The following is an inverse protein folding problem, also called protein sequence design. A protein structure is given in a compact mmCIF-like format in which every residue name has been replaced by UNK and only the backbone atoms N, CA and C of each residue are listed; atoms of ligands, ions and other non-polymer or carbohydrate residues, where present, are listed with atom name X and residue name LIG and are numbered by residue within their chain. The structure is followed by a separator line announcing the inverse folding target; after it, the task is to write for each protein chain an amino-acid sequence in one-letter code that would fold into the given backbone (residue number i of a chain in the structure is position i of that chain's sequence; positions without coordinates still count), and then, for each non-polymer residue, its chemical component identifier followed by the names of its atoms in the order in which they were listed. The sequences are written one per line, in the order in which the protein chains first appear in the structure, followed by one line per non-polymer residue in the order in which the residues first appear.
data_IF_323230961044
#
_entry.id   IF_323230961044
#
_cell.length_a   1.000
_cell.length_b   1.000
_cell.length_c   1.000
_cell.angle_alpha   90.00
_cell.angle_beta   90.00
_cell.angle_gamma   90.00
#
_symmetry.space_group_name_H-M   'P 1'
#
loop_
_entity.id
_entity.type
_entity.pdbx_description
1 polymer ?
#
# COMPACT_ATOMS: atom_id res chain seq x y z
N UNK A 1 15.22 -9.45 11.72
CA UNK A 1 15.38 -7.80 11.02
C UNK A 1 16.23 -7.50 10.97
N UNK A 2 16.86 -7.05 9.56
CA UNK A 2 17.57 -6.03 9.40
C UNK A 2 17.33 -4.60 8.71
N UNK A 3 18.04 -3.88 9.53
CA UNK A 3 18.01 -1.97 8.42
C UNK A 3 19.12 -2.33 8.24
N UNK A 4 19.15 -1.78 6.61
CA UNK A 4 19.93 -1.60 5.84
C UNK A 4 19.31 0.14 5.42
N UNK A 5 20.86 0.89 5.65
CA UNK A 5 20.99 1.89 5.25
C UNK A 5 21.28 2.13 3.73
N UNK A 6 20.17 2.67 2.87
CA UNK A 6 20.69 3.50 1.71
C UNK A 6 20.88 4.75 1.10
N UNK A 7 22.29 5.07 1.02
CA UNK A 7 23.04 6.32 0.66
C UNK A 7 22.06 7.15 -0.18
N UNK A 8 21.87 8.20 -0.53
CA UNK A 8 21.55 8.91 -1.27
C UNK A 8 20.01 8.50 -2.18
N UNK A 9 19.31 7.69 -1.02
CA UNK A 9 17.92 7.01 -2.00
C UNK A 9 18.60 6.30 -2.97
N UNK A 10 19.75 5.55 -3.48
CA UNK A 10 20.32 4.67 -4.39
C UNK A 10 20.28 3.24 -4.26
N UNK A 11 19.41 2.86 -4.63
CA UNK A 11 19.49 1.27 -4.55
C UNK A 11 20.30 0.68 -5.45
N UNK A 12 20.43 1.00 -6.02
CA UNK A 12 22.05 0.54 -7.48
C UNK A 12 22.98 0.61 -6.90
N UNK A 13 23.45 1.52 -5.63
CA UNK A 13 24.69 0.97 -4.96
C UNK A 13 25.21 -0.32 -4.38
N UNK A 14 26.29 -0.59 -4.98
CA UNK A 14 27.07 -2.04 -4.43
C UNK A 14 26.40 -2.07 -3.29
N UNK A 15 26.49 -1.53 -2.26
CA UNK A 15 26.28 -2.04 -0.54
C UNK A 15 25.09 -2.64 -0.53
N UNK A 16 23.38 -2.06 -0.63
CA UNK A 16 22.44 -2.57 -0.37
C UNK A 16 22.14 -3.61 -1.86
N UNK A 17 22.72 -3.62 -2.96
CA UNK A 17 22.38 -4.35 -3.79
C UNK A 17 23.02 -6.10 -3.69
N UNK A 18 24.02 -6.25 -2.87
CA UNK A 18 24.78 -6.92 -2.71
C UNK A 18 23.88 -7.99 -1.42
N UNK A 19 23.36 -7.05 -0.52
CA UNK A 19 22.66 -7.56 0.85
C UNK A 19 21.31 -7.84 0.45
N UNK A 20 20.63 -7.39 -0.93
CA UNK A 20 19.67 -7.63 -1.31
C UNK A 20 19.65 -9.18 -1.76
N UNK A 21 20.43 -9.72 -2.57
CA UNK A 21 20.67 -10.97 -3.07
C UNK A 21 20.55 -12.18 -1.85
N UNK A 22 20.54 -11.80 -0.89
CA UNK A 22 20.76 -12.95 0.88
C UNK A 22 19.72 -12.54 1.31
N UNK A 23 18.44 -11.91 1.09
CA UNK A 23 17.57 -11.70 1.84
C UNK A 23 15.77 -12.43 1.36
N UNK A 24 15.30 -12.84 2.30
CA UNK A 24 14.44 -13.79 1.79
C UNK A 24 12.69 -12.69 1.52
N UNK A 25 12.89 -11.48 2.06
CA UNK A 25 11.95 -10.82 2.22
C UNK A 25 12.84 -9.26 1.91
N UNK A 26 12.16 -8.27 1.66
CA UNK A 26 12.70 -6.82 1.54
C UNK A 26 11.49 -5.63 1.60
N UNK A 27 11.60 -5.44 2.62
CA UNK A 27 10.36 -3.92 3.00
C UNK A 27 11.32 -2.48 2.27
N UNK A 28 11.31 -2.14 1.49
CA UNK A 28 11.68 -1.27 0.70
C UNK A 28 10.92 0.09 1.81
N UNK A 29 11.27 1.41 2.34
CA UNK A 29 11.24 2.38 2.98
C UNK A 29 10.92 3.97 1.87
N UNK A 30 10.42 4.41 0.94
CA UNK A 30 10.13 5.47 0.44
C UNK A 30 9.88 6.79 0.91
N UNK A 31 11.06 7.53 0.67
CA UNK A 31 10.36 9.09 1.26
C UNK A 31 9.31 9.81 0.14
N UNK A 32 9.44 9.99 -0.85
CA UNK A 32 7.80 10.11 -1.81
C UNK A 32 6.57 9.40 -0.88
N UNK A 33 6.63 8.49 -0.13
CA UNK A 33 5.77 8.15 0.74
C UNK A 33 5.19 8.97 1.94
N UNK A 34 6.35 9.50 2.65
CA UNK A 34 6.51 9.81 3.73
C UNK A 34 6.14 11.30 3.29
N UNK A 35 6.78 11.98 2.27
CA UNK A 35 5.90 12.88 2.11
C UNK A 35 4.48 13.18 2.19
N UNK A 36 3.60 12.31 1.30
CA UNK A 36 2.26 11.91 1.46
C UNK A 36 1.53 11.50 2.77
N UNK A 37 1.89 11.39 4.06
CA UNK A 37 2.02 11.43 5.11
C UNK A 37 1.71 9.84 5.52
N UNK A 38 1.85 9.41 4.66
CA UNK A 38 1.46 7.53 4.66
C UNK A 38 2.63 7.00 5.70
N UNK A 39 2.04 6.62 6.70
CA UNK A 39 2.97 5.67 7.53
C UNK A 39 2.58 3.79 7.89
N UNK A 40 3.21 3.14 7.79
CA UNK A 40 4.55 3.25 7.35
C UNK A 40 4.62 3.45 6.21
N UNK A 41 5.89 3.65 5.75
CA UNK A 41 6.40 4.67 4.08
C UNK A 41 7.00 3.36 3.45
N UNK A 42 6.10 2.36 3.36
CA UNK A 42 6.62 1.26 2.51
C UNK A 42 6.80 1.38 0.76
N UNK A 43 7.59 1.35 0.48
CA UNK A 43 6.57 1.18 -1.16
C UNK A 43 6.69 -0.26 -1.54
N UNK A 44 5.11 -0.25 -1.98
CA UNK A 44 4.76 -1.51 -2.16
C UNK A 44 4.97 -2.69 -3.38
N UNK A 45 5.85 -1.68 -4.50
CA UNK A 45 6.43 -2.30 -5.74
C UNK A 45 7.29 -2.43 -5.61
N UNK A 46 8.29 -1.84 -4.74
CA UNK A 46 9.43 -2.03 -4.52
C UNK A 46 10.12 -3.38 -3.52
N UNK A 47 9.04 -3.55 -2.16
CA UNK A 47 9.18 -4.26 -1.82
C UNK A 47 8.75 -5.80 -2.35
N UNK A 48 9.18 -7.09 -1.54
CA UNK A 48 8.81 -8.31 -1.99
C UNK A 48 9.41 -9.35 -1.67
N UNK A 49 8.66 -10.34 -1.37
CA UNK A 49 9.37 -11.44 -0.60
C UNK A 49 9.38 -13.05 -1.34
N UNK A 50 9.93 -13.92 -1.34
CA UNK A 50 10.54 -15.02 -1.52
C UNK A 50 8.92 -15.94 -1.10
N UNK A 51 8.17 -15.87 -0.14
CA UNK A 51 7.29 -16.69 -0.18
C UNK A 51 5.90 -16.01 -0.61
N UNK A 52 5.65 -15.28 -0.82
CA UNK A 52 4.98 -14.91 -1.76
C UNK A 52 4.61 -15.71 -3.07
N UNK A 53 4.12 -16.66 -2.60
CA UNK A 53 4.17 -18.08 -3.91
C UNK A 53 2.36 -18.61 -3.26
N UNK A 54 1.42 -18.89 -4.70
CA UNK A 54 0.22 -19.17 -3.96
C UNK A 54 -0.09 -20.92 -2.97
N UNK A 55 1.22 -21.40 -3.28
CA UNK A 55 1.39 -22.87 -2.31
C UNK A 55 1.80 -22.79 -1.27
N UNK A 56 2.53 -21.42 -0.69
CA UNK A 56 3.15 -20.71 0.88
C UNK A 56 1.90 -20.25 1.67
N UNK A 57 1.49 -19.37 1.14
CA UNK A 57 0.33 -18.10 1.63
C UNK A 57 -1.53 -18.17 1.13
N UNK A 58 -1.22 -19.44 0.44
CA UNK A 58 -2.66 -19.85 0.12
C UNK A 58 -3.29 -18.75 -1.31
N UNK A 59 -3.82 -19.27 -2.52
CA UNK A 59 -4.76 -18.97 -3.00
C UNK A 59 -5.58 -17.22 -2.89
N UNK A 60 -6.39 -16.98 -1.81
CA UNK A 60 -6.94 -16.03 -1.50
C UNK A 60 -6.06 -14.67 -1.41
N UNK A 61 -4.83 -14.88 -0.63
CA UNK A 61 -3.74 -14.17 -0.18
C UNK A 61 -2.92 -14.03 -1.59
N UNK A 62 -2.09 -14.97 -1.85
CA UNK A 62 -1.67 -14.71 -3.31
C UNK A 62 -2.30 -13.46 -4.53
N UNK A 63 -3.55 -14.55 -4.46
CA UNK A 63 -4.20 -13.40 -5.70
C UNK A 63 -4.74 -12.08 -5.58
N UNK A 64 -4.95 -11.94 -4.52
CA UNK A 64 -5.03 -10.36 -3.27
C UNK A 64 -4.01 -9.66 -3.30
N UNK A 65 -3.00 -10.05 -3.59
CA UNK A 65 -1.54 -9.21 -2.92
C UNK A 65 -1.41 -8.87 -4.41
N UNK A 66 -1.53 -9.44 -5.93
CA UNK A 66 -1.29 -9.35 -7.02
C UNK A 66 -2.03 -8.52 -7.38
N UNK A 67 -3.36 -8.48 -7.36
CA UNK A 67 -3.93 -7.88 -7.99
C UNK A 67 -4.03 -6.18 -7.30
N UNK A 68 -3.46 -5.83 -5.95
CA UNK A 68 -3.04 -5.01 -5.66
C UNK A 68 -2.24 -4.21 -6.21
N UNK A 69 -1.43 -5.25 -6.43
CA UNK A 69 0.25 -5.02 -7.19
C UNK A 69 -0.33 -4.50 -8.58
N UNK A 70 -0.97 -5.06 -9.12
CA UNK A 70 -1.24 -4.63 -11.10
C UNK A 70 -2.26 -3.44 -10.82
N UNK A 71 -3.29 -3.27 -10.02
CA UNK A 71 -4.12 -1.50 -10.11
C UNK A 71 -3.08 -0.49 -9.40
N UNK A 72 -1.94 -0.87 -8.69
CA UNK A 72 -0.73 0.37 -8.03
C UNK A 72 -0.17 0.66 -9.40
N UNK A 73 0.39 -0.75 -9.93
CA UNK A 73 1.44 -0.33 -10.90
C UNK A 73 0.49 0.81 -12.72
N UNK A 74 -0.83 -0.33 -12.39
CA UNK A 74 -1.64 0.51 -13.60
C UNK A 74 -1.40 2.33 -13.10
N UNK A 75 -1.94 2.43 -11.46
CA UNK A 75 -2.13 3.86 -11.32
C UNK A 75 -0.56 4.40 -11.53
N UNK A 76 0.79 3.87 -11.07
CA UNK A 76 1.86 4.89 -11.49
C UNK A 76 1.86 4.88 -13.03
N UNK A 77 2.06 4.42 -14.01
CA UNK A 77 1.73 4.45 -15.71
C UNK A 77 0.68 6.04 -15.93
N UNK A 78 -0.48 5.68 -15.20
CA UNK A 78 -1.57 6.92 -15.43
C UNK A 78 -0.95 8.44 -14.42
N UNK A 79 -0.44 7.84 -13.82
CA UNK A 79 0.05 9.68 -12.83
C UNK A 79 1.00 10.36 -14.03
N UNK A 80 1.66 9.76 -14.63
CA UNK A 80 2.81 10.96 -15.69
C UNK A 80 1.43 11.35 -16.34
N UNK A 81 0.35 10.69 -17.47
CA UNK A 81 -0.94 11.12 -17.82
C UNK A 81 -1.79 12.00 -17.39
N UNK A 82 -1.98 11.89 -15.93
CA UNK A 82 -2.55 12.34 -15.02
C UNK A 82 -1.79 14.18 -14.99
N UNK A 83 -1.05 14.16 -14.64
CA UNK A 83 0.20 14.98 -14.94
C UNK A 83 0.44 16.21 -15.93
N UNK A 84 -0.35 15.41 -16.83
CA UNK A 84 -0.02 16.42 -18.32
C UNK A 84 -0.97 16.97 -18.47
N UNK A 85 -2.23 15.69 -18.26
CA UNK A 85 -3.66 15.97 -19.66
C UNK A 85 -4.59 16.57 -18.48
N UNK A 86 -4.33 15.64 -17.06
CA UNK A 86 -5.46 16.10 -15.99
C UNK A 86 -6.33 14.22 -16.07
N UNK A 87 -7.15 14.51 -14.94
CA UNK A 87 -7.99 13.46 -14.69
C UNK A 87 -8.96 13.36 -15.36
N UNK A 88 -9.24 14.29 -16.20
CA UNK A 88 -10.75 14.41 -16.99
C UNK A 88 -10.42 14.23 -18.12
N UNK A 89 -9.96 13.29 -19.03
CA UNK A 89 -8.89 12.79 -19.91
C UNK A 89 -8.80 11.64 -19.70
N UNK A 90 -8.85 10.68 -18.14
CA UNK A 90 -9.11 9.43 -18.70
C UNK A 90 -10.23 8.72 -19.21
N UNK A 91 -10.23 7.53 -19.50
CA UNK A 91 -11.12 6.83 -19.71
C UNK A 91 -11.85 6.42 -17.86
N UNK A 92 -13.26 5.64 -18.33
CA UNK A 92 -13.84 6.00 -16.78
C UNK A 92 -13.54 4.79 -16.24
N UNK A 93 -12.62 3.57 -16.63
CA UNK A 93 -12.09 2.46 -16.23
C UNK A 93 -11.00 2.93 -15.65
N UNK A 94 -10.49 3.43 -16.21
CA UNK A 94 -9.05 4.23 -15.87
C UNK A 94 -9.08 5.14 -14.43
N UNK A 95 -10.00 6.31 -14.70
CA UNK A 95 -10.90 6.80 -13.55
C UNK A 95 -11.38 6.35 -12.39
N UNK A 96 -11.42 4.62 -12.40
CA UNK A 96 -12.02 3.72 -11.44
C UNK A 96 -11.01 3.29 -10.67
N UNK A 97 -10.05 3.09 -11.36
CA UNK A 97 -8.64 2.21 -11.47
C UNK A 97 -7.86 3.33 -10.16
N UNK A 98 -7.63 4.54 -11.00
CA UNK A 98 -6.62 5.71 -9.79
C UNK A 98 -7.47 5.83 -8.57
N UNK A 99 -8.98 5.83 -8.66
CA UNK A 99 -9.40 5.77 -7.07
C UNK A 99 -9.32 5.14 -6.42
N UNK A 100 -9.60 3.58 -7.03
CA UNK A 100 -9.07 2.46 -6.14
C UNK A 100 -7.61 2.11 -5.70
N UNK A 101 -6.35 2.78 -6.85
CA UNK A 101 -5.50 2.87 -6.30
C UNK A 101 -4.98 4.03 -4.96
N UNK A 102 -5.77 4.73 -4.95
CA UNK A 102 -5.65 5.91 -4.04
C UNK A 102 -5.95 5.39 -2.79
N UNK A 103 -7.55 4.63 -2.49
CA UNK A 103 -7.79 4.12 -1.50
C UNK A 103 -6.68 3.34 -0.66
N UNK A 104 -5.94 2.32 -2.14
CA UNK A 104 -5.37 1.25 -1.48
C UNK A 104 -3.74 1.97 -1.06
N UNK A 105 -3.43 2.99 -1.49
CA UNK A 105 -2.46 3.41 -1.07
C UNK A 105 -2.40 4.31 0.24
N UNK A 106 -3.37 4.67 0.29
CA UNK A 106 -4.22 5.64 2.07
C UNK A 106 -4.31 4.04 3.31
N UNK A 107 -4.78 3.00 2.56
CA UNK A 107 -5.09 1.88 3.80
C UNK A 107 -4.05 1.04 3.81
N UNK A 108 -2.80 0.75 3.24
CA UNK A 108 -1.51 0.63 3.67
C UNK A 108 -1.41 1.26 4.90
N UNK A 109 -1.34 2.11 5.13
CA UNK A 109 -0.98 3.57 6.26
C UNK A 109 -1.78 2.50 7.79
N UNK A 110 -0.93 2.44 8.93
CA UNK A 110 -1.66 2.25 10.07
C UNK A 110 -1.16 2.56 11.29
N UNK A 111 -2.24 3.07 12.22
CA UNK A 111 -1.75 3.55 13.30
C UNK A 111 -0.74 2.46 14.01
N UNK A 112 0.02 3.06 14.84
CA UNK A 112 1.50 2.94 15.53
C UNK A 112 1.30 2.36 17.22
N UNK A 113 1.22 1.65 17.80
CA UNK A 113 0.99 1.46 19.54
C UNK A 113 2.79 2.43 19.38
N UNK A 114 3.83 2.34 19.19
CA UNK A 114 5.08 2.67 19.65
C UNK A 114 4.67 4.13 18.89
N UNK A 115 3.77 4.77 18.36
CA UNK A 115 3.63 6.52 17.88
C UNK A 115 2.92 6.82 19.01
N UNK A 116 1.96 5.69 19.34
CA UNK A 116 0.17 6.71 19.64
C UNK A 116 0.63 7.68 20.87
N UNK A 117 1.87 7.49 21.37
CA UNK A 117 2.50 8.74 22.42
C UNK A 117 3.06 10.13 21.76
N UNK A 118 3.12 9.76 20.12
CA UNK A 118 3.59 11.54 19.81
C UNK A 118 2.56 12.17 18.69
N UNK A 119 1.41 10.58 18.47
CA UNK A 119 0.80 10.92 17.34
C UNK A 119 -0.81 11.53 17.97
N UNK A 120 -1.24 11.04 19.46
CA UNK A 120 -2.47 10.63 19.95
C UNK A 120 -3.70 9.67 19.56
N UNK A 121 -2.58 8.92 18.71
CA UNK A 121 -3.71 8.05 17.45
C UNK A 121 -3.77 6.71 18.31
N UNK A 122 -4.28 6.10 19.08
CA UNK A 122 -4.73 4.26 19.17
C UNK A 122 -3.79 3.29 18.16
N UNK A 123 -2.87 2.66 18.96
CA UNK A 123 -1.94 1.94 17.64
C UNK A 123 -3.29 0.59 17.43
N UNK A 124 -2.81 0.40 16.19
CA UNK A 124 -3.66 -0.78 15.80
C UNK A 124 -3.22 -2.35 15.30
N UNK A 125 -3.65 -3.21 15.58
CA UNK A 125 -3.38 -4.85 15.30
C UNK A 125 -4.50 -5.04 14.40
N UNK A 126 -3.67 -5.45 13.52
CA UNK A 126 -4.74 -6.09 11.95
C UNK A 126 -4.29 -7.76 11.84
N UNK A 127 -5.19 -8.22 11.99
CA UNK A 127 -4.95 -10.14 12.05
C UNK A 127 -5.12 -10.01 10.23
N UNK A 128 -3.87 -10.95 9.68
CA UNK A 128 -3.91 -11.35 8.17
C UNK A 128 -5.37 -11.67 7.40
N UNK A 129 -6.45 -12.14 8.25
CA UNK A 129 -7.66 -12.13 7.52
C UNK A 129 -7.97 -11.19 7.25
N UNK A 130 -8.04 -10.15 8.48
CA UNK A 130 -8.62 -8.87 7.95
C UNK A 130 -7.87 -8.16 7.23
N UNK A 131 -6.99 -8.47 7.11
CA UNK A 131 -5.36 -7.40 5.57
C UNK A 131 -6.49 -8.11 4.24
N UNK A 132 -6.19 -9.35 4.31
CA UNK A 132 -6.65 -9.99 3.11
C UNK A 132 -8.40 -9.60 2.62
N UNK A 133 -9.20 -9.57 3.56
CA UNK A 133 -10.47 -8.88 3.29
C UNK A 133 -10.98 -7.61 3.22
N UNK A 134 -9.78 -6.63 3.87
CA UNK A 134 -10.21 -5.18 3.77
C UNK A 134 -9.61 -5.59 2.12
N UNK A 135 -8.29 -5.40 1.87
CA UNK A 135 -8.00 -5.35 0.29
C UNK A 135 -8.62 -6.19 -0.96
N UNK A 136 -9.05 -7.27 -0.20
CA UNK A 136 -10.26 -8.03 -1.18
C UNK A 136 -11.55 -7.31 -1.58
N UNK A 137 -12.16 -6.52 -0.64
CA UNK A 137 -13.42 -5.31 -0.58
C UNK A 137 -12.85 -4.20 -1.94
N UNK A 138 -12.01 -3.51 -1.65
CA UNK A 138 -11.46 -2.85 -2.45
C UNK A 138 -10.94 -2.78 -4.11
N UNK A 139 -10.24 -4.21 -3.87
CA UNK A 139 -9.95 -4.23 -5.42
C UNK A 139 -11.28 -4.80 -6.16
N UNK A 140 -11.92 -5.19 -5.48
CA UNK A 140 -13.33 -5.65 -5.98
C UNK A 140 -14.48 -4.95 -6.11
N UNK A 141 -14.14 -3.49 -5.63
CA UNK A 141 -15.31 -2.67 -5.49
C UNK A 141 -16.48 -2.03 -4.60
N UNK A 142 -16.20 -3.00 -3.77
CA UNK A 142 -17.41 -3.53 -2.64
C UNK A 142 -16.93 -1.52 -1.48
N UNK A 143 -15.91 -1.38 -1.77
CA UNK A 143 -15.69 0.16 -1.06
C UNK A 143 -15.36 1.63 -2.24
N UNK A 144 -16.67 1.37 -3.20
CA UNK A 144 -16.12 2.46 -4.29
C UNK A 144 -16.55 3.45 -4.06
N UNK A 145 -17.50 3.90 -3.14
CA UNK A 145 -18.61 4.33 -2.46
C UNK A 145 -18.41 5.16 -1.23
N UNK A 146 -17.35 4.81 -0.64
CA UNK A 146 -16.63 5.20 0.43
C UNK A 146 -15.34 6.43 -0.24
N UNK A 147 -15.21 7.52 0.87
CA UNK A 147 -14.20 8.52 0.21
C UNK A 147 -12.82 8.27 0.37
N UNK A 148 -12.06 8.49 -0.32
CA UNK A 148 -10.35 7.94 0.03
C UNK A 148 -10.25 8.30 1.43
N UNK A 149 -10.22 9.23 1.66
CA UNK A 149 -10.07 9.67 3.41
C UNK A 149 -10.64 8.97 4.33
N UNK A 150 -11.54 8.07 3.79
CA UNK A 150 -11.87 7.09 5.35
C UNK A 150 -10.85 5.74 5.26
N UNK A 151 -9.57 5.64 4.05
CA UNK A 151 -8.84 4.56 4.24
C UNK A 151 -7.71 5.11 4.86
N UNK A 152 -7.78 6.29 5.53
CA UNK A 152 -6.61 6.91 5.99
C UNK A 152 -6.29 6.93 7.14
N UNK A 153 -5.04 6.19 7.81
CA UNK A 153 -4.61 5.85 9.15
C UNK A 153 -5.40 5.03 10.01
N UNK A 154 -6.32 3.85 9.76
CA UNK A 154 -7.07 3.25 10.14
C UNK A 154 -6.37 1.92 10.14
N UNK A 155 -6.78 0.49 11.01
CA UNK A 155 -7.03 -0.70 10.85
C UNK A 155 -7.56 -1.47 10.31
N UNK A 156 -9.10 -1.92 10.45
CA UNK A 156 -9.42 -2.87 9.73
C UNK A 156 -10.44 -1.97 8.80
N UNK A 157 -11.16 -3.15 7.77
CA UNK A 157 -11.89 -2.18 6.40
C UNK A 157 -13.19 -1.76 7.20
N UNK A 158 -13.58 -2.64 8.53
CA UNK A 158 -14.82 -2.21 9.22
C UNK A 158 -14.25 -0.53 9.96
N UNK A 159 -13.64 -0.35 10.31
CA UNK A 159 -13.18 1.14 10.75
C UNK A 159 -13.57 1.89 9.60
N UNK A 160 -12.89 1.50 8.26
CA UNK A 160 -13.05 2.58 6.96
C UNK A 160 -14.50 2.61 7.05
N UNK A 161 -15.41 1.69 7.07
CA UNK A 161 -17.16 2.02 6.72
C UNK A 161 -17.32 2.86 7.71
N UNK A 162 -16.66 2.57 9.38
CA UNK A 162 -17.58 3.32 10.34
C UNK A 162 -17.13 4.91 9.95
N UNK A 163 -16.03 5.31 9.23
CA UNK A 163 -15.45 6.84 9.56
C UNK A 163 -16.14 7.48 8.02
N UNK A 164 -16.48 6.34 7.18
CA UNK A 164 -17.07 7.07 5.90
C UNK A 164 -18.10 6.90 6.03
N UNK A 165 -18.76 6.73 6.76
CA UNK A 165 -20.18 7.42 7.55
C UNK A 165 -20.35 8.72 8.46
N UNK A 166 -19.73 9.04 8.37
CA UNK A 166 -19.49 10.28 9.19
C UNK A 166 -19.14 11.32 8.47
#
# INVERSE_FOLDING_TARGET
VQAVYVPADDLTDPAPATTFAHLDATTVLSRKIVEQGIYPAVDPLESNSRILEEDIVGKEHYETARRVQEILQKYTELQDIIAILGMEELSEEDKITVYRARKIQRFLSQPFHVAETFTGVPGKYVPLKETVRGFKMIIDGEMDDYPEQAFFNVGTIDEVIEKGRK
#
